data_IF_448507392509
#
_entry.id   IF_448507392509
#
_cell.length_a   1.000
_cell.length_b   1.000
_cell.length_c   1.000
_cell.angle_alpha   90.00
_cell.angle_beta   90.00
_cell.angle_gamma   90.00
#
_symmetry.space_group_name_H-M   'P 1'
#
loop_
_entity.id
_entity.type
_entity.pdbx_description
1 polymer ?
#
# COMPACT_ATOMS: atom_id res chain seq x y z
N UNK A 1 9.06 -19.86 -14.78
CA UNK A 1 7.72 -20.78 -14.60
C UNK A 1 7.72 -21.73 -13.47
N UNK A 2 8.88 -22.42 -13.10
CA UNK A 2 8.67 -23.49 -11.83
C UNK A 2 7.97 -23.22 -10.55
N UNK A 3 8.86 -21.93 -9.88
CA UNK A 3 8.22 -21.73 -8.69
C UNK A 3 6.22 -21.56 -8.47
N UNK A 4 5.66 -21.14 -9.93
CA UNK A 4 4.40 -21.22 -9.94
C UNK A 4 3.33 -22.49 -9.86
N UNK A 5 4.52 -23.25 -10.68
CA UNK A 5 4.13 -24.98 -10.64
C UNK A 5 4.11 -25.47 -9.58
N UNK A 6 4.80 -25.33 -8.95
CA UNK A 6 5.26 -25.93 -7.49
C UNK A 6 4.34 -25.57 -5.96
N UNK A 7 4.33 -24.05 -6.13
CA UNK A 7 3.41 -23.37 -5.35
C UNK A 7 1.89 -23.64 -5.32
N UNK A 8 2.04 -23.68 -6.99
CA UNK A 8 0.06 -24.70 -7.69
C UNK A 8 -0.05 -25.79 -7.07
N UNK A 9 1.03 -26.94 -7.14
CA UNK A 9 1.27 -28.18 -6.64
C UNK A 9 1.04 -28.54 -5.36
N UNK A 10 1.33 -27.27 -4.19
CA UNK A 10 0.92 -27.32 -3.15
C UNK A 10 -0.30 -26.71 -2.56
N UNK A 11 -0.60 -26.17 -3.58
CA UNK A 11 -2.47 -25.30 -2.80
C UNK A 11 -2.80 -26.72 -3.39
N UNK A 12 -2.46 -27.48 -4.39
CA UNK A 12 -3.47 -28.62 -4.86
C UNK A 12 -3.58 -29.48 -3.81
N UNK A 13 -2.56 -29.61 -3.26
CA UNK A 13 -2.13 -31.34 -2.32
C UNK A 13 -2.73 -31.11 -0.83
N UNK A 14 -2.55 -30.01 -0.41
CA UNK A 14 -3.11 -30.22 0.89
C UNK A 14 -2.00 -30.35 2.13
N UNK A 15 -0.96 -30.41 1.79
CA UNK A 15 0.15 -31.46 2.15
C UNK A 15 0.41 -30.74 3.93
N UNK A 16 -0.12 -30.11 4.16
CA UNK A 16 0.46 -29.25 5.78
C UNK A 16 -1.07 -29.03 6.23
N UNK A 17 -2.09 -29.70 6.53
CA UNK A 17 -2.95 -29.20 7.25
C UNK A 17 -2.88 -29.67 8.93
N UNK A 18 -2.79 -28.96 9.59
CA UNK A 18 -2.67 -29.12 10.81
C UNK A 18 -1.17 -28.63 11.68
N UNK A 19 -0.56 -27.59 10.23
CA UNK A 19 0.69 -26.81 11.30
C UNK A 19 0.57 -26.40 12.41
N UNK A 20 -0.02 -26.26 13.39
CA UNK A 20 -0.22 -25.76 14.71
C UNK A 20 0.10 -26.94 15.30
N UNK A 21 -0.36 -28.59 15.34
CA UNK A 21 0.15 -29.68 15.52
C UNK A 21 1.90 -29.77 15.17
N UNK A 22 2.35 -29.38 14.48
CA UNK A 22 3.88 -29.08 14.12
C UNK A 22 4.76 -28.02 14.75
N UNK A 23 4.09 -27.31 14.79
CA UNK A 23 5.13 -25.72 15.28
C UNK A 23 4.69 -25.13 16.47
N UNK A 24 6.00 -24.67 17.11
CA UNK A 24 4.65 -23.59 18.15
C UNK A 24 5.74 -22.65 17.74
N UNK A 25 4.96 -21.24 18.00
CA UNK A 25 5.03 -20.20 17.73
C UNK A 25 5.46 -19.14 19.09
N UNK A 26 6.47 -18.18 18.95
CA UNK A 26 6.84 -17.44 19.78
C UNK A 26 6.76 -16.02 19.88
N UNK A 27 6.38 -14.86 20.07
CA UNK A 27 6.55 -13.76 19.70
C UNK A 27 6.86 -12.98 21.14
N UNK A 28 7.98 -12.06 20.97
CA UNK A 28 8.50 -11.19 21.63
C UNK A 28 8.21 -12.18 23.68
N UNK A 29 9.01 -13.43 22.83
CA UNK A 29 9.54 -14.55 24.14
C UNK A 29 7.73 -14.75 24.92
N UNK A 30 6.86 -14.64 24.04
CA UNK A 30 5.50 -15.26 24.47
C UNK A 30 5.01 -16.09 23.56
N UNK A 31 4.43 -17.69 24.05
CA UNK A 31 4.16 -18.14 23.30
C UNK A 31 2.50 -17.58 22.97
N UNK A 32 2.08 -18.09 21.40
CA UNK A 32 1.33 -17.70 20.74
C UNK A 32 0.22 -19.07 20.63
N UNK A 33 -0.74 -19.47 20.89
CA UNK A 33 -1.70 -20.59 20.50
C UNK A 33 -1.97 -20.03 19.21
N UNK A 34 -1.84 -21.37 18.32
CA UNK A 34 -2.27 -21.30 16.60
C UNK A 34 -3.56 -22.07 16.44
N UNK A 35 -4.54 -21.37 15.65
CA UNK A 35 -5.95 -21.82 14.93
C UNK A 35 -5.30 -22.94 14.14
N UNK A 36 -5.98 -23.90 13.75
CA UNK A 36 -5.61 -25.09 13.00
C UNK A 36 -5.87 -24.47 11.16
N UNK A 37 -4.18 -24.12 10.94
CA UNK A 37 -3.95 -23.51 10.29
C UNK A 37 -2.68 -24.54 8.50
N UNK A 38 -2.67 -23.95 7.48
CA UNK A 38 -1.78 -24.79 6.81
C UNK A 38 -0.90 -23.65 6.73
N UNK A 39 -0.47 -22.25 6.92
CA UNK A 39 1.00 -21.20 6.85
C UNK A 39 1.07 -20.73 7.95
N UNK A 40 2.16 -20.30 8.24
CA UNK A 40 2.30 -18.98 8.85
C UNK A 40 3.54 -17.98 7.90
N UNK A 41 2.93 -16.73 7.67
CA UNK A 41 3.52 -15.96 6.55
C UNK A 41 3.68 -14.69 7.91
N UNK A 42 5.60 -14.38 7.67
CA UNK A 42 6.16 -13.64 8.63
C UNK A 42 6.87 -12.65 7.93
N UNK A 43 5.96 -11.02 7.72
CA UNK A 43 6.46 -10.09 7.16
C UNK A 43 7.60 -8.61 7.56
N UNK A 44 8.52 -8.48 7.00
CA UNK A 44 9.02 -7.26 7.07
C UNK A 44 8.64 -6.14 5.96
N UNK A 45 7.89 -6.30 5.17
CA UNK A 45 7.35 -5.55 4.22
C UNK A 45 5.85 -5.53 3.67
N UNK A 46 4.97 -4.60 3.74
CA UNK A 46 3.82 -4.73 3.59
C UNK A 46 3.40 -5.15 1.90
N UNK A 47 4.39 -5.98 1.50
CA UNK A 47 4.37 -6.87 -0.40
C UNK A 47 4.68 -8.21 0.13
N UNK A 48 3.77 -9.10 -0.56
CA UNK A 48 4.29 -10.56 -0.58
C UNK A 48 4.06 -11.02 -2.38
N UNK A 49 4.69 -11.99 -2.35
CA UNK A 49 4.12 -12.79 -3.56
C UNK A 49 3.90 -11.86 -4.48
N UNK A 50 4.53 -11.12 -5.19
CA UNK A 50 3.91 -10.18 -6.65
C UNK A 50 3.34 -9.04 -6.04
N UNK A 51 2.99 -8.60 -4.90
CA UNK A 51 2.32 -7.26 -4.44
C UNK A 51 1.63 -7.27 -3.87
N UNK A 52 0.85 -8.73 -3.40
CA UNK A 52 -0.14 -8.75 -2.59
C UNK A 52 0.64 -8.15 -1.12
N UNK A 53 -1.01 -7.76 -0.32
CA UNK A 53 -1.14 -7.08 1.08
C UNK A 53 -1.52 -8.25 1.88
N UNK A 54 -0.60 -9.07 2.55
CA UNK A 54 -1.47 -10.20 3.73
C UNK A 54 -1.77 -9.52 5.14
N UNK A 55 -1.15 -8.45 5.43
CA UNK A 55 -1.54 -7.64 6.57
C UNK A 55 -2.95 -6.81 6.60
N UNK A 56 -2.64 -5.65 5.06
CA UNK A 56 -3.85 -4.78 5.28
C UNK A 56 -3.37 -3.38 5.79
N UNK A 57 -4.34 -2.56 5.50
CA UNK A 57 -3.96 -1.18 6.30
C UNK A 57 -4.87 -0.70 7.52
N UNK A 58 -4.55 0.38 8.40
CA UNK A 58 -5.15 0.39 9.74
C UNK A 58 -6.78 0.61 9.34
N UNK A 59 -7.27 -0.14 10.44
CA UNK A 59 -9.00 0.09 10.56
C UNK A 59 -9.04 0.55 11.75
N UNK A 60 -9.75 1.31 12.16
CA UNK A 60 -10.76 2.02 13.46
C UNK A 60 -10.57 1.23 14.72
N UNK A 61 -10.70 0.14 14.48
CA UNK A 61 -11.24 -1.08 15.23
C UNK A 61 -9.82 -2.18 15.55
N UNK A 62 -8.87 -2.08 15.04
CA UNK A 62 -7.96 -2.90 15.24
C UNK A 62 -6.90 -2.53 16.17
N UNK A 63 -6.62 -3.67 17.13
CA UNK A 63 -5.53 -3.79 17.98
C UNK A 63 -4.43 -3.57 17.69
N UNK A 64 -4.06 -3.94 16.14
CA UNK A 64 -2.85 -3.87 14.96
C UNK A 64 -2.14 -2.70 14.62
N UNK A 65 -1.09 -1.85 14.46
CA UNK A 65 -1.19 -0.76 13.63
C UNK A 65 -1.07 -1.18 12.57
N UNK A 66 -0.59 -0.29 11.58
CA UNK A 66 -0.07 -0.19 10.05
C UNK A 66 1.46 -0.88 9.91
N UNK A 67 1.02 -1.29 8.87
CA UNK A 67 2.41 -2.19 8.23
C UNK A 67 3.52 -0.99 7.89
N UNK A 68 5.28 -1.08 8.88
CA UNK A 68 6.13 -0.31 8.37
C UNK A 68 7.34 -1.18 8.55
N UNK A 69 8.05 -0.84 7.07
CA UNK A 69 9.01 -1.43 7.47
C UNK A 69 10.31 -0.77 7.95
N UNK A 70 10.21 0.12 8.45
CA UNK A 70 11.29 0.72 9.27
C UNK A 70 10.77 0.99 11.36
N UNK A 71 9.87 0.67 11.14
CA UNK A 71 9.60 0.41 12.82
C UNK A 71 10.31 -0.77 13.43
N UNK A 72 10.69 -1.69 12.71
CA UNK A 72 11.70 -3.05 13.61
C UNK A 72 10.13 -4.04 13.67
N UNK A 73 9.46 -3.89 13.62
CA UNK A 73 8.10 -4.94 13.64
C UNK A 73 7.60 -5.65 13.02
N UNK A 74 7.44 -6.99 13.11
CA UNK A 74 7.59 -7.82 12.39
C UNK A 74 5.91 -8.05 12.36
N UNK A 75 5.45 -8.52 10.73
CA UNK A 75 4.00 -8.85 11.50
C UNK A 75 3.64 -10.16 11.17
N UNK A 76 2.85 -11.00 11.52
CA UNK A 76 2.90 -12.54 11.33
C UNK A 76 1.38 -12.71 11.24
N UNK A 77 1.42 -13.74 10.50
CA UNK A 77 -0.62 -14.04 9.74
C UNK A 77 -0.06 -15.38 9.60
N UNK A 78 -1.57 -15.92 10.03
CA UNK A 78 -2.09 -17.61 9.71
C UNK A 78 -2.51 -17.47 8.40
N UNK A 79 -2.35 -18.02 7.57
CA UNK A 79 -2.90 -18.75 6.15
C UNK A 79 -4.02 -20.25 6.23
N UNK A 80 -4.86 -20.14 6.06
CA UNK A 80 -5.51 -21.14 6.36
C UNK A 80 -6.16 -22.35 5.10
N UNK A 81 -6.10 -21.71 3.97
CA UNK A 81 -5.67 -22.21 2.74
C UNK A 81 -5.39 -21.90 1.56
N UNK A 82 -4.92 -22.66 0.43
CA UNK A 82 -4.72 -22.02 -0.60
C UNK A 82 -5.42 -21.51 -1.36
N UNK A 83 -7.24 -21.71 -1.24
CA UNK A 83 -7.93 -20.74 -2.03
C UNK A 83 -7.73 -19.84 -1.33
N UNK A 84 -8.11 -19.16 0.00
CA UNK A 84 -7.80 -17.91 0.76
C UNK A 84 -6.49 -16.69 -0.20
N UNK A 85 -5.34 -17.38 0.05
CA UNK A 85 -4.27 -17.15 -0.92
C UNK A 85 -4.74 -16.45 -2.07
N UNK A 86 -5.18 -17.45 -2.83
CA UNK A 86 -5.36 -17.25 -4.38
C UNK A 86 -6.80 -15.81 -4.53
N UNK A 87 -7.81 -16.01 -4.12
CA UNK A 87 -8.42 -14.90 -3.62
C UNK A 87 -8.75 -13.54 -3.05
N UNK A 88 -7.58 -13.58 -2.48
CA UNK A 88 -6.73 -12.26 -1.26
C UNK A 88 -6.16 -11.28 -2.96
N UNK A 89 -5.62 -11.37 -4.41
CA UNK A 89 -6.18 -10.83 -5.33
C UNK A 89 -6.98 -10.10 -5.83
N UNK A 90 -7.90 -10.57 -5.92
CA UNK A 90 -9.15 -10.02 -5.97
C UNK A 90 -10.47 -9.62 -5.45
N UNK A 91 -10.28 -10.13 -3.97
CA UNK A 91 -11.37 -9.71 -3.14
C UNK A 91 -10.44 -9.08 -2.07
N UNK A 92 -10.01 -7.97 -1.76
CA UNK A 92 -9.28 -7.74 -0.19
C UNK A 92 -9.69 -8.43 1.07
N UNK A 93 -9.60 -9.83 0.85
CA UNK A 93 -9.59 -10.66 2.05
C UNK A 93 -8.60 -10.45 3.14
N UNK A 94 -8.74 -10.00 4.34
CA UNK A 94 -7.28 -9.55 5.09
C UNK A 94 -7.15 -11.15 5.29
N UNK A 95 -6.01 -11.66 5.63
CA UNK A 95 -5.59 -12.62 6.17
C UNK A 95 -6.00 -12.66 7.47
N UNK A 96 -5.76 -13.72 8.30
CA UNK A 96 -5.80 -13.63 9.85
C UNK A 96 -4.46 -12.82 11.06
N UNK A 97 -4.51 -11.53 11.36
CA UNK A 97 -3.56 -10.90 11.92
C UNK A 97 -3.33 -12.18 13.20
N UNK A 98 -2.14 -12.53 13.14
CA UNK A 98 -1.65 -13.05 14.88
C UNK A 98 -1.09 -11.75 15.72
N UNK A 99 -0.03 -11.21 15.37
CA UNK A 99 0.70 -10.32 16.06
C UNK A 99 1.66 -9.52 15.20
N UNK A 100 2.34 -8.44 15.81
CA UNK A 100 3.29 -7.61 15.84
C UNK A 100 4.06 -7.76 16.48
N UNK A 101 5.37 -7.81 16.36
CA UNK A 101 6.82 -7.95 17.83
C UNK A 101 7.98 -7.94 16.67
N UNK A 102 9.16 -7.96 17.92
CA UNK A 102 10.62 -7.67 16.89
C UNK A 102 11.17 -9.11 17.21
N UNK A 103 10.98 -10.11 17.92
CA UNK A 103 11.89 -11.48 17.39
C UNK A 103 10.44 -12.03 17.14
N UNK A 104 10.62 -13.38 16.61
CA UNK A 104 9.92 -14.60 16.42
C UNK A 104 10.78 -15.67 16.39
N UNK A 105 10.54 -16.44 17.18
CA UNK A 105 10.41 -18.32 17.26
C UNK A 105 9.79 -18.38 16.86
N UNK A 106 9.60 -19.60 15.31
CA UNK A 106 9.07 -20.73 14.79
C UNK A 106 9.85 -22.70 15.92
N UNK A 107 9.19 -22.80 16.37
CA UNK A 107 10.31 -24.16 16.87
C UNK A 107 9.24 -25.43 15.87
N UNK A 108 10.11 -25.80 15.38
CA UNK A 108 9.44 -27.55 14.49
C UNK A 108 9.64 -28.39 15.50
N UNK A 109 8.39 -29.22 16.01
CA UNK A 109 8.61 -30.34 16.37
C UNK A 109 7.91 -31.62 15.77
N UNK A 110 8.52 -32.78 16.02
CA UNK A 110 8.34 -33.73 15.54
C UNK A 110 9.96 -34.33 14.62
N UNK A 111 9.58 -35.27 14.07
CA UNK A 111 10.88 -35.76 12.97
C UNK A 111 10.74 -35.63 11.75
N UNK A 112 9.30 -35.00 11.42
CA UNK A 112 8.93 -34.33 9.86
C UNK A 112 9.50 -32.87 9.51
N UNK A 113 10.38 -33.19 8.07
CA UNK A 113 10.65 -31.96 7.98
C UNK A 113 9.64 -30.65 7.63
N UNK A 114 9.53 -29.38 7.72
CA UNK A 114 8.64 -28.62 7.35
C UNK A 114 9.46 -27.17 6.10
N UNK A 115 8.39 -27.53 5.05
CA UNK A 115 8.74 -26.39 3.93
C UNK A 115 9.08 -24.83 4.47
N UNK A 116 9.98 -24.72 4.05
CA UNK A 116 10.05 -22.90 4.23
C UNK A 116 10.70 -22.04 3.22
N UNK A 117 9.79 -21.02 3.02
CA UNK A 117 10.55 -20.19 1.90
C UNK A 117 10.88 -19.00 2.71
N UNK A 118 11.78 -18.52 2.11
CA UNK A 118 12.51 -16.52 2.42
C UNK A 118 13.59 -16.23 1.09
N UNK A 119 12.72 -14.45 0.84
CA UNK A 119 12.92 -14.10 -0.18
C UNK A 119 12.99 -14.65 -1.75
N UNK A 120 12.35 -16.09 -1.74
CA UNK A 120 13.01 -16.24 -2.87
C UNK A 120 13.48 -17.98 -2.90
N UNK A 121 14.32 -18.18 -1.55
CA UNK A 121 15.26 -19.56 -1.36
C UNK A 121 13.86 -20.04 -0.39
N UNK A 122 13.84 -21.74 -1.10
CA UNK A 122 13.06 -22.27 -0.21
C UNK A 122 14.01 -23.48 -0.05
N UNK A 123 13.67 -24.12 1.39
CA UNK A 123 13.92 -25.40 2.01
C UNK A 123 13.81 -26.37 2.96
N UNK A 124 13.62 -27.53 2.82
CA UNK A 124 13.07 -28.51 3.53
C UNK A 124 13.20 -28.22 5.31
N UNK A 125 12.26 -27.30 6.38
CA UNK A 125 13.51 -27.30 7.37
C UNK A 125 13.35 -27.97 8.12
N UNK A 126 14.46 -29.45 9.01
CA UNK A 126 14.60 -30.37 9.78
C UNK A 126 13.58 -29.57 11.39
N UNK A 127 13.19 -30.53 12.26
CA UNK A 127 13.02 -30.33 13.68
C UNK A 127 14.11 -29.61 14.12
N UNK A 128 13.73 -28.61 15.28
CA UNK A 128 14.66 -27.70 15.33
C UNK A 128 14.31 -26.29 15.50
N UNK A 129 14.58 -24.94 15.48
CA UNK A 129 14.00 -23.48 15.71
C UNK A 129 14.68 -23.03 14.73
N UNK A 130 13.79 -22.04 13.77
CA UNK A 130 14.41 -20.41 13.07
C UNK A 130 13.73 -19.67 14.12
N UNK A 131 14.86 -18.93 14.18
CA UNK A 131 14.57 -17.61 15.02
C UNK A 131 14.59 -15.99 14.27
N UNK A 132 13.87 -15.37 14.05
CA UNK A 132 13.80 -14.32 12.83
C UNK A 132 13.92 -13.05 13.84
N UNK A 133 15.18 -11.97 13.60
CA UNK A 133 15.31 -11.05 14.53
C UNK A 133 15.90 -10.19 13.78
N UNK A 134 15.41 -8.39 13.64
CA UNK A 134 15.92 -7.52 12.88
C UNK A 134 17.43 -7.28 12.82
N UNK A 135 18.21 -7.59 12.17
CA UNK A 135 19.54 -6.80 12.41
C UNK A 135 20.52 -6.18 11.95
N UNK A 136 20.21 -5.89 10.58
CA UNK A 136 20.71 -5.14 10.08
C UNK A 136 19.74 -3.51 9.10
N UNK A 137 20.45 -2.52 8.96
CA UNK A 137 19.30 -1.27 8.04
C UNK A 137 20.34 -0.97 6.57
N UNK A 138 19.11 -1.59 5.72
CA UNK A 138 20.13 -0.73 4.57
C UNK A 138 19.04 1.30 4.40
N UNK A 139 19.52 1.81 3.64
CA UNK A 139 19.43 2.77 2.99
C UNK A 139 18.34 2.41 2.01
N UNK A 140 17.53 2.31 1.56
CA UNK A 140 17.25 2.11 0.36
C UNK A 140 15.69 3.34 -0.60
N UNK A 141 15.90 3.84 -1.84
CA UNK A 141 15.63 4.87 -1.94
C UNK A 141 13.89 4.68 -2.46
N UNK A 142 13.01 5.29 -1.72
CA UNK A 142 11.59 5.01 -1.57
C UNK A 142 10.61 5.95 -2.34
N UNK A 143 9.78 5.77 -3.04
CA UNK A 143 9.20 6.40 -3.88
C UNK A 143 7.91 7.38 -2.76
N UNK A 144 8.40 8.37 -3.07
CA UNK A 144 7.97 9.99 -2.49
C UNK A 144 6.42 10.08 -3.09
N UNK A 145 5.22 8.99 -2.46
CA UNK A 145 3.84 9.21 -3.24
C UNK A 145 3.15 10.77 -2.67
N UNK A 146 3.30 11.18 -1.59
CA UNK A 146 3.07 13.01 -0.99
C UNK A 146 3.49 13.52 -2.56
N UNK A 147 4.88 13.77 -2.34
CA UNK A 147 5.23 14.84 -3.24
C UNK A 147 4.68 14.55 -4.94
N UNK A 148 4.56 13.39 -5.04
CA UNK A 148 4.15 12.83 -6.45
C UNK A 148 2.89 13.48 -6.74
N UNK A 149 1.77 13.32 -5.80
CA UNK A 149 0.43 13.53 -5.86
C UNK A 149 0.46 15.33 -5.46
N UNK A 150 1.55 15.72 -5.07
CA UNK A 150 1.63 17.39 -5.07
C UNK A 150 1.76 17.89 -6.61
N UNK A 151 3.25 17.12 -6.92
CA UNK A 151 3.36 17.62 -8.49
C UNK A 151 2.53 17.09 -9.62
N UNK A 152 1.26 16.25 -9.10
CA UNK A 152 0.08 16.08 -10.35
C UNK A 152 -0.54 17.13 -10.05
N UNK A 153 -0.93 17.47 -8.65
CA UNK A 153 -1.48 18.81 -8.53
C UNK A 153 -1.29 20.03 -9.17
N UNK A 154 -0.03 20.18 -9.12
CA UNK A 154 0.57 21.68 -9.94
C UNK A 154 0.80 21.24 -11.21
N UNK A 155 1.29 20.15 -12.10
CA UNK A 155 0.98 19.90 -13.12
C UNK A 155 -0.48 20.39 -13.98
N UNK A 156 -1.75 19.95 -13.04
CA UNK A 156 -2.98 20.03 -13.26
C UNK A 156 -3.62 21.44 -13.02
N UNK A 157 -3.15 22.03 -12.57
CA UNK A 157 -3.47 23.31 -12.27
C UNK A 157 -2.69 24.81 -13.50
N UNK A 158 -1.58 24.24 -13.60
CA UNK A 158 -0.56 24.82 -14.93
C UNK A 158 -1.59 24.70 -15.91
N UNK A 159 -1.67 23.44 -16.61
CA UNK A 159 -3.09 22.71 -17.85
C UNK A 159 -3.92 23.79 -17.46
N UNK A 160 -4.90 23.39 -16.41
CA UNK A 160 -5.97 24.46 -16.14
C UNK A 160 -5.56 26.15 -16.58
N UNK A 161 -4.54 26.37 -16.44
CA UNK A 161 -4.09 28.20 -16.71
C UNK A 161 -3.96 28.33 -18.20
N UNK A 162 -2.97 27.61 -19.13
CA UNK A 162 -2.79 27.29 -20.38
C UNK A 162 -4.14 27.16 -21.03
N UNK A 163 -4.95 26.51 -20.80
CA UNK A 163 -6.49 26.39 -21.02
C UNK A 163 -7.47 27.21 -20.78
N UNK A 164 -7.15 27.64 -19.43
CA UNK A 164 -8.58 29.31 -19.76
C UNK A 164 -8.16 30.15 -20.93
N UNK A 165 -9.27 30.23 -21.08
CA UNK A 165 -8.96 31.26 -22.41
C UNK A 165 -8.54 32.51 -21.82
N UNK A 166 -7.24 33.10 -22.07
CA UNK A 166 -6.70 34.40 -22.21
C UNK A 166 -8.07 35.30 -22.07
N UNK A 167 -8.14 36.32 -20.84
CA UNK A 167 -9.04 37.66 -20.43
C UNK A 167 -10.19 37.29 -21.81
N UNK A 168 -11.69 37.72 -22.01
CA UNK A 168 -12.44 37.82 -22.45
C UNK A 168 -11.56 38.86 -23.72
N UNK A 169 -11.50 38.40 -24.67
CA UNK A 169 -10.47 39.59 -25.71
C UNK A 169 -11.57 40.96 -25.95
N UNK A 170 -11.60 42.06 -25.61
CA UNK A 170 -12.06 43.19 -25.91
C UNK A 170 -12.62 43.04 -27.17
N UNK A 171 -13.84 42.81 -27.08
CA UNK A 171 -14.70 42.96 -28.04
C UNK A 171 -14.79 44.37 -28.28
N UNK A 172 -14.33 44.63 -30.15
CA UNK A 172 -13.81 45.78 -30.85
C UNK A 172 -15.44 46.61 -30.69
N UNK A 173 -15.74 47.81 -29.80
CA UNK A 173 -16.93 48.06 -29.44
C UNK A 173 -17.49 48.37 -31.36
N UNK A 174 -18.70 47.96 -31.75
CA UNK A 174 -19.41 48.52 -32.77
C UNK A 174 -19.62 50.20 -33.16
N UNK A 175 -19.64 50.35 -34.35
CA UNK A 175 -19.51 51.30 -35.21
C UNK A 175 -20.63 52.53 -34.25
N UNK A 176 -21.76 52.21 -33.76
CA UNK A 176 -23.02 52.95 -33.24
C UNK A 176 -22.65 52.80 -31.77
N UNK A 177 -21.99 51.86 -31.04
CA UNK A 177 -21.49 51.75 -29.50
C UNK A 177 -20.57 53.24 -29.73
N UNK A 178 -19.47 52.91 -30.32
CA UNK A 178 -18.86 53.96 -31.03
C UNK A 178 -19.27 55.42 -30.68
N UNK A 179 -20.26 55.75 -31.26
CA UNK A 179 -20.79 56.59 -31.76
C UNK A 179 -21.41 57.49 -30.19
N UNK A 180 -22.17 56.31 -29.74
CA UNK A 180 -22.55 56.51 -28.65
C UNK A 180 -21.85 57.09 -27.26
N UNK A 181 -20.58 56.60 -27.38
CA UNK A 181 -19.31 56.49 -26.81
C UNK A 181 -18.84 58.17 -26.62
N UNK A 182 -18.69 58.28 -28.13
CA UNK A 182 -18.10 59.74 -28.80
C UNK A 182 -19.38 61.18 -28.05
N UNK A 183 -20.08 60.65 -28.60
CA UNK A 183 -21.57 61.73 -27.84
C UNK A 183 -21.77 61.84 -25.98
N UNK A 184 -21.23 61.03 -25.79
CA UNK A 184 -21.25 60.58 -24.03
C UNK A 184 -20.12 61.78 -23.76
N UNK A 185 -18.53 61.06 -24.30
CA UNK A 185 -17.33 61.64 -24.09
C UNK A 185 -17.73 63.28 -24.17
N UNK A 186 -18.30 64.01 -25.59
CA UNK A 186 -18.48 65.45 -25.90
C UNK A 186 -19.49 66.04 -24.39
N UNK A 187 -20.47 65.66 -24.34
CA UNK A 187 -21.42 65.95 -23.41
C UNK A 187 -20.79 66.25 -21.91
N UNK A 188 -20.21 64.97 -21.73
CA UNK A 188 -18.97 65.36 -20.41
C UNK A 188 -18.35 66.51 -20.46
N UNK A 189 -17.61 66.46 -21.80
CA UNK A 189 -16.29 67.33 -21.48
C UNK A 189 -16.84 68.83 -21.79
N UNK A 190 -18.30 68.87 -22.54
CA UNK A 190 -18.90 70.49 -22.75
C UNK A 190 -19.49 70.44 -21.25
N UNK A 191 -20.18 69.88 -20.32
CA UNK A 191 -20.15 69.31 -18.77
C UNK A 191 -19.23 70.31 -17.87
N UNK A 192 -17.96 69.70 -18.43
CA UNK A 192 -17.26 70.24 -17.77
C UNK A 192 -16.01 71.37 -18.04
N UNK A 193 -16.16 71.98 -18.99
CA UNK A 193 -16.12 72.97 -19.60
C UNK A 193 -16.86 74.48 -19.08
N UNK A 194 -17.98 74.32 -18.68
CA UNK A 194 -18.93 75.04 -18.70
C UNK A 194 -18.94 75.37 -17.45
N UNK A 195 -18.20 75.13 -16.54
CA UNK A 195 -18.00 74.82 -14.61
C UNK A 195 -16.56 75.47 -14.30
N UNK A 196 -16.35 76.59 -15.40
CA UNK A 196 -14.86 77.51 -14.97
C UNK A 196 -15.34 78.33 -15.62
#
# INVERSE_FOLDING_TARGET
MWYGVLGGKEILQRTFKNLDQRVQLECDGQKIPLPSLQGIVILNIPSYMGGANFWGGTKEKDTFQAPSFDDKILEVVAVFGGMQMAVSRVLDIQHHRIAQCRTVKITIIGDEAVPVQVDGEAWNQPPGYIRIVHKNRAQMLTRDRAFEKTLTQWSEKEKQKIERPRSPQAIPLSEEESIVLQSFVEAASSLIKCNV
#
